data_IF_279293806066
#
_entry.id   IF_279293806066
#
_cell.length_a   1.000
_cell.length_b   1.000
_cell.length_c   1.000
_cell.angle_alpha   90.00
_cell.angle_beta   90.00
_cell.angle_gamma   90.00
#
_symmetry.space_group_name_H-M   'P 1'
#
loop_
_entity.id
_entity.type
_entity.pdbx_description
1 polymer ?
#
# COMPACT_ATOMS: atom_id res chain seq x y z
N UNK A 1 -6.96 7.85 -5.25
CA UNK A 1 -7.13 6.45 -5.01
C UNK A 1 -5.98 5.72 -5.93
N UNK A 2 -4.99 4.97 -5.49
CA UNK A 2 -4.26 4.14 -6.12
C UNK A 2 -4.35 2.78 -6.29
N UNK A 3 -4.53 2.06 -7.17
CA UNK A 3 -4.39 0.35 -7.50
C UNK A 3 -3.25 -0.12 -7.96
N UNK A 4 -2.85 -1.34 -7.70
CA UNK A 4 -1.27 -1.73 -7.92
C UNK A 4 -0.48 -1.29 -6.56
N UNK A 5 -1.37 -1.99 -5.41
CA UNK A 5 -0.28 -1.45 -3.89
C UNK A 5 -0.21 -2.97 -3.61
N UNK A 6 1.07 -3.15 -2.86
CA UNK A 6 1.72 -4.63 -2.37
C UNK A 6 2.41 -3.80 -1.84
N UNK A 7 2.65 -5.09 -0.58
CA UNK A 7 4.04 -4.80 0.19
C UNK A 7 4.90 -5.30 0.29
N UNK A 8 5.47 -5.97 -0.97
CA UNK A 8 6.75 -5.98 -2.03
C UNK A 8 6.74 -5.77 -3.10
N UNK A 9 7.29 -4.23 -3.32
CA UNK A 9 7.81 -3.74 -4.56
C UNK A 9 8.20 -4.81 -5.63
N UNK A 10 7.83 -6.17 -6.06
CA UNK A 10 7.88 -6.89 -6.97
C UNK A 10 6.57 -6.86 -8.24
N UNK A 11 6.97 -6.39 -9.41
CA UNK A 11 6.35 -6.58 -10.12
C UNK A 11 5.83 -8.07 -10.62
N UNK A 12 4.94 -8.04 -10.74
CA UNK A 12 4.45 -9.75 -11.61
C UNK A 12 4.98 -9.83 -13.07
N UNK A 13 5.30 -10.71 -13.50
CA UNK A 13 5.62 -10.67 -14.72
C UNK A 13 4.74 -10.33 -16.03
N UNK A 14 3.81 -9.87 -15.83
CA UNK A 14 2.58 -9.73 -16.72
C UNK A 14 2.46 -7.91 -16.94
N UNK A 15 3.62 -7.06 -16.53
CA UNK A 15 3.52 -5.70 -16.45
C UNK A 15 2.71 -4.98 -15.24
N UNK A 16 2.50 -5.58 -14.36
CA UNK A 16 1.73 -4.99 -13.39
C UNK A 16 3.31 -4.32 -12.48
N UNK A 17 2.61 -3.33 -12.44
CA UNK A 17 3.77 -2.59 -11.11
C UNK A 17 3.08 -2.37 -10.06
N UNK A 18 3.79 -2.59 -8.89
CA UNK A 18 3.58 -2.56 -7.27
C UNK A 18 4.34 -1.58 -7.02
N UNK A 19 3.71 -0.48 -6.00
CA UNK A 19 4.36 0.37 -5.20
C UNK A 19 3.88 0.01 -3.78
N UNK A 20 4.70 0.13 -2.59
CA UNK A 20 4.42 0.16 -1.51
C UNK A 20 3.71 1.29 -0.87
N UNK A 21 2.36 0.35 0.04
CA UNK A 21 1.43 1.88 1.10
C UNK A 21 2.34 2.77 1.40
N UNK A 22 3.62 2.98 1.81
CA UNK A 22 4.39 3.88 2.16
C UNK A 22 4.80 4.91 1.08
N UNK A 23 4.83 4.31 -0.17
CA UNK A 23 5.23 5.01 -1.36
C UNK A 23 4.30 5.81 -1.75
N UNK A 24 3.19 5.31 -1.61
CA UNK A 24 1.49 5.75 -2.77
C UNK A 24 1.16 6.89 -1.51
N UNK A 25 0.87 6.16 -0.42
CA UNK A 25 0.38 7.09 0.62
C UNK A 25 1.37 8.56 0.92
N UNK A 26 2.59 8.39 1.42
CA UNK A 26 3.76 9.17 1.85
C UNK A 26 4.24 9.89 0.90
N UNK A 27 4.64 9.55 -0.26
CA UNK A 27 5.30 10.24 -1.33
C UNK A 27 4.41 10.77 -1.95
N UNK A 28 3.72 10.05 -2.72
CA UNK A 28 2.27 10.07 -3.95
C UNK A 28 1.29 11.13 -2.95
N UNK A 29 1.35 11.16 -2.23
CA UNK A 29 0.18 11.73 -1.38
C UNK A 29 -1.24 11.40 -1.84
N UNK A 30 -1.32 10.29 -2.46
CA UNK A 30 -2.64 9.39 -1.96
C UNK A 30 -2.94 9.06 -0.97
N UNK A 31 -4.28 9.29 -1.31
CA UNK A 31 -5.38 8.73 0.54
C UNK A 31 -5.42 7.20 0.51
N UNK A 32 -5.97 6.83 -0.59
CA UNK A 32 -6.52 5.22 -0.65
C UNK A 32 -6.18 4.46 -1.09
N UNK A 33 -5.60 3.33 -1.09
CA UNK A 33 -4.82 2.62 -1.31
C UNK A 33 -6.08 1.31 -1.89
N UNK A 34 -5.93 0.72 -3.36
CA UNK A 34 -6.38 -0.56 -3.59
C UNK A 34 -5.70 -1.98 -3.93
N UNK A 35 -5.87 -2.45 -3.48
CA UNK A 35 -5.42 -4.04 -3.10
C UNK A 35 -5.92 -4.93 -3.62
N UNK A 36 -6.07 -5.73 -4.48
CA UNK A 36 -6.40 -7.24 -4.52
C UNK A 36 -5.88 -8.58 -4.68
N UNK A 37 -4.74 -8.82 -5.44
CA UNK A 37 -4.09 -10.14 -5.09
C UNK A 37 -3.30 -9.88 -4.06
N UNK A 38 -2.35 -9.08 -3.40
CA UNK A 38 -2.04 -8.95 -2.08
C UNK A 38 -2.55 -9.50 -1.13
N UNK A 39 -4.31 -9.64 -1.14
CA UNK A 39 -5.22 -9.98 0.04
C UNK A 39 -5.95 -11.18 -0.54
N UNK A 40 -6.04 -11.27 -1.80
CA UNK A 40 -7.05 -12.15 -2.02
C UNK A 40 -5.99 -13.64 -2.61
N UNK A 41 -4.65 -13.52 -2.68
CA UNK A 41 -3.87 -15.02 -2.54
C UNK A 41 -3.32 -15.14 -1.47
N UNK A 42 -3.96 -14.45 -0.40
CA UNK A 42 -2.98 -14.60 1.02
C UNK A 42 -3.50 -15.76 1.82
N UNK A 43 -2.82 -16.43 2.14
CA UNK A 43 -3.19 -17.62 3.22
C UNK A 43 -4.04 -17.25 4.29
N UNK A 44 -4.06 -16.11 4.65
CA UNK A 44 -4.88 -15.86 5.64
C UNK A 44 -5.11 -14.09 5.44
N UNK A 45 -6.50 -13.93 4.71
CA UNK A 45 -7.04 -12.35 4.30
C UNK A 45 -7.26 -11.42 5.36
N UNK A 46 -7.52 -11.88 6.61
CA UNK A 46 -7.78 -10.88 7.89
C UNK A 46 -6.85 -10.41 8.32
N UNK A 47 -5.58 -11.29 8.60
CA UNK A 47 -4.32 -10.20 8.64
C UNK A 47 -3.44 -9.68 7.45
N UNK A 48 -3.71 -10.27 6.59
CA UNK A 48 -2.87 -9.49 5.13
C UNK A 48 -3.91 -8.12 5.02
N UNK A 49 -5.07 -8.24 5.59
CA UNK A 49 -6.04 -7.07 5.29
C UNK A 49 -5.33 -5.93 6.50
N UNK A 50 -5.41 -6.72 7.51
CA UNK A 50 -5.18 -6.36 8.71
C UNK A 50 -3.22 -5.15 8.79
N UNK A 51 -2.75 -5.83 7.75
CA UNK A 51 -1.03 -5.90 7.88
C UNK A 51 -1.28 -4.87 6.75
N UNK A 52 -1.81 -4.42 5.60
CA UNK A 52 -2.30 -3.19 4.51
C UNK A 52 -3.07 -2.37 5.43
N UNK A 53 -3.78 -2.55 6.17
CA UNK A 53 -4.39 -1.08 6.62
C UNK A 53 -3.25 -0.45 7.58
N UNK A 54 -2.77 -1.24 8.52
CA UNK A 54 -1.74 -0.62 9.75
C UNK A 54 -0.60 -0.28 8.51
N UNK A 55 0.00 -0.65 7.54
CA UNK A 55 1.07 0.13 6.65
C UNK A 55 0.72 1.46 6.27
N UNK A 56 -0.42 1.56 5.69
CA UNK A 56 -1.15 2.33 4.52
C UNK A 56 -1.40 3.61 6.43
N UNK A 57 -2.33 3.28 7.12
CA UNK A 57 -2.20 4.31 7.77
C UNK A 57 -1.10 4.87 8.86
N UNK A 58 -0.33 4.08 9.13
CA UNK A 58 1.13 4.62 9.45
C UNK A 58 1.57 5.57 8.75
N UNK A 59 2.32 5.31 7.04
CA UNK A 59 2.13 6.02 5.55
C UNK A 59 1.22 7.50 6.23
N UNK A 60 0.16 7.57 6.60
CA UNK A 60 -0.94 8.56 6.35
C UNK A 60 -0.23 9.85 8.01
N UNK A 61 -0.48 8.90 8.82
CA UNK A 61 0.28 9.56 9.55
C UNK A 61 2.31 10.34 9.65
N UNK A 62 2.62 9.27 9.30
CA UNK A 62 4.41 9.86 8.60
C UNK A 62 4.03 10.94 7.91
N UNK A 63 2.94 10.82 6.97
CA UNK A 63 2.57 12.33 6.08
C UNK A 63 2.47 13.40 6.82
N UNK A 64 1.47 13.38 7.46
CA UNK A 64 0.48 14.22 8.57
C UNK A 64 1.68 15.06 9.36
N UNK A 65 2.83 14.28 9.93
CA UNK A 65 3.68 14.57 11.11
C UNK A 65 5.07 15.09 10.01
N UNK A 66 4.71 15.06 8.88
CA UNK A 66 5.65 15.64 7.80
C UNK A 66 5.72 16.88 8.04
N UNK A 67 6.45 18.61 8.65
CA UNK A 67 5.71 19.85 8.17
C UNK A 67 6.16 19.53 6.54
N UNK A 68 4.83 20.25 5.70
CA UNK A 68 4.96 20.89 4.20
C UNK A 68 6.55 21.57 3.72
N UNK A 69 6.96 20.82 3.00
CA UNK A 69 8.11 21.03 2.46
C UNK A 69 7.72 21.47 1.36
#
# INVERSE_FOLDING_TARGET
MTPGVQMHSRGDGLGQQYSTPSEVIGKKGSDVIIVGRGILTAPDRVKAAGDYRKAAWEAYQNRLSSPCQ
#
